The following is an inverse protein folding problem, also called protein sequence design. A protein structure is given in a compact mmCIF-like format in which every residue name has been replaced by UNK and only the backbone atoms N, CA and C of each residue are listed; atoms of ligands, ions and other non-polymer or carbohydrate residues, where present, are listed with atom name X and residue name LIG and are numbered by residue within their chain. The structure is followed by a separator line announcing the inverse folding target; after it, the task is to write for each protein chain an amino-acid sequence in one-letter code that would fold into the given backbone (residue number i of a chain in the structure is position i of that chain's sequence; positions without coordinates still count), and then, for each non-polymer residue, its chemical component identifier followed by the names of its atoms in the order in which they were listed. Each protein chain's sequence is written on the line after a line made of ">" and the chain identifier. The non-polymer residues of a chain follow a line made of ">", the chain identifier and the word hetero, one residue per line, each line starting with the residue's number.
data_IF_166178788643
#
_entry.id   IF_166178788643
#
_cell.length_a   1.000
_cell.length_b   1.000
_cell.length_c   1.000
_cell.angle_alpha   90.00
_cell.angle_beta   90.00
_cell.angle_gamma   90.00
#
_symmetry.space_group_name_H-M   'P 1'
#
loop_
_entity.id
_entity.type
_entity.pdbx_description
1 polymer ?
#
# COMPACT_ATOMS: atom_id res chain seq x y z
N UNK A 1 23.55 -29.08 -19.32
CA UNK A 1 22.32 -29.15 -17.96
C UNK A 1 20.92 -28.68 -18.88
N UNK A 2 19.90 -29.49 -19.29
CA UNK A 2 18.48 -29.21 -19.90
C UNK A 2 17.75 -28.36 -19.01
N UNK A 3 17.02 -27.22 -19.08
CA UNK A 3 16.58 -26.38 -18.01
C UNK A 3 15.35 -27.37 -17.40
N UNK A 4 15.01 -27.83 -16.22
CA UNK A 4 14.21 -28.50 -15.87
C UNK A 4 12.71 -27.13 -15.83
N UNK A 5 11.99 -26.82 -17.03
CA UNK A 5 10.73 -25.97 -17.11
C UNK A 5 10.02 -26.79 -15.69
N UNK A 6 9.80 -26.01 -15.13
CA UNK A 6 8.93 -26.74 -13.98
C UNK A 6 7.84 -26.93 -13.77
N UNK A 7 7.29 -27.65 -14.91
CA UNK A 7 5.72 -27.78 -15.55
C UNK A 7 5.51 -28.04 -14.11
N UNK A 8 4.08 -27.04 -13.88
CA UNK A 8 3.15 -27.11 -12.69
C UNK A 8 2.04 -27.62 -13.23
N UNK A 9 0.90 -28.87 -13.17
CA UNK A 9 0.02 -29.38 -13.93
C UNK A 9 -1.31 -29.87 -12.77
N UNK A 10 -2.29 -29.81 -13.62
CA UNK A 10 -3.62 -29.80 -13.05
C UNK A 10 -4.36 -31.09 -13.59
N UNK A 11 -4.79 -31.90 -13.04
CA UNK A 11 -5.48 -33.22 -13.36
C UNK A 11 -7.22 -32.82 -13.60
N UNK A 12 -7.76 -33.49 -14.39
CA UNK A 12 -9.12 -33.84 -14.69
C UNK A 12 -9.60 -34.39 -14.15
N UNK A 13 -10.64 -34.57 -12.74
CA UNK A 13 -11.33 -35.60 -12.40
C UNK A 13 -12.05 -36.51 -13.12
N UNK A 14 -12.59 -36.42 -13.95
CA UNK A 14 -13.82 -37.15 -14.75
C UNK A 14 -12.81 -38.53 -15.68
N UNK A 15 -11.52 -37.72 -16.30
CA UNK A 15 -10.62 -38.45 -17.00
C UNK A 15 -9.03 -38.72 -16.64
N UNK A 16 -8.66 -38.14 -15.74
CA UNK A 16 -7.25 -38.28 -15.27
C UNK A 16 -6.50 -37.51 -16.39
N UNK A 17 -6.70 -37.02 -17.15
CA UNK A 17 -6.37 -35.97 -18.43
C UNK A 17 -5.47 -35.00 -17.29
N UNK A 18 -3.95 -34.99 -17.96
CA UNK A 18 -3.01 -33.69 -17.41
C UNK A 18 -2.46 -32.84 -18.30
N UNK A 19 -2.95 -31.70 -17.56
CA UNK A 19 -2.68 -30.11 -18.68
C UNK A 19 -1.56 -29.46 -17.67
N UNK A 20 -0.52 -29.23 -18.45
CA UNK A 20 0.70 -28.63 -18.10
C UNK A 20 0.23 -27.13 -17.96
N UNK A 21 0.40 -26.33 -16.86
CA UNK A 21 0.09 -24.94 -16.80
C UNK A 21 1.81 -24.08 -16.59
N UNK A 22 1.56 -23.24 -17.52
CA UNK A 22 3.23 -22.20 -17.75
C UNK A 22 3.25 -20.98 -16.63
N UNK A 23 4.18 -20.99 -16.49
CA UNK A 23 4.72 -19.50 -15.20
C UNK A 23 3.39 -18.19 -15.35
N UNK A 24 2.80 -18.23 -16.83
CA UNK A 24 1.94 -17.16 -17.28
C UNK A 24 0.62 -17.45 -17.07
N UNK A 25 0.13 -19.07 -17.11
CA UNK A 25 -1.16 -19.42 -16.35
C UNK A 25 -1.13 -19.66 -14.99
N UNK A 26 -0.16 -19.01 -14.36
CA UNK A 26 -0.21 -18.83 -12.96
C UNK A 26 -0.28 -17.10 -12.40
N UNK A 27 -0.19 -16.57 -13.07
CA UNK A 27 -0.26 -15.19 -12.95
C UNK A 27 -1.74 -14.81 -12.05
N UNK A 28 -1.15 -13.99 -10.97
CA UNK A 28 -2.96 -14.06 -10.05
C UNK A 28 -3.78 -13.00 -11.39
N UNK A 29 -4.85 -13.12 -11.37
CA UNK A 29 -5.49 -12.01 -12.27
C UNK A 29 -5.93 -11.28 -11.25
N UNK A 30 -5.08 -10.05 -12.17
CA UNK A 30 -5.57 -8.88 -11.29
C UNK A 30 -6.90 -8.09 -10.92
N UNK A 31 -6.91 -8.08 -8.89
CA UNK A 31 -7.84 -7.75 -8.37
C UNK A 31 -8.79 -9.44 -8.21
N UNK A 32 -8.33 -10.18 -7.76
CA UNK A 32 -8.17 -11.65 -7.19
C UNK A 32 -7.90 -11.52 -5.91
N UNK A 33 -9.36 -11.21 -4.46
CA UNK A 33 -8.42 -10.99 -3.64
C UNK A 33 -8.51 -12.68 -2.90
N UNK A 34 -7.71 -13.85 -3.36
CA UNK A 34 -6.86 -14.78 -3.04
C UNK A 34 -6.81 -14.70 -1.69
N UNK A 35 -8.05 -14.86 -0.53
CA UNK A 35 -8.24 -15.77 0.84
C UNK A 35 -7.51 -16.95 0.76
N UNK A 36 -5.96 -16.72 0.67
CA UNK A 36 -4.74 -18.22 1.23
C UNK A 36 -5.53 -19.54 1.62
N UNK A 37 -5.77 -19.55 -0.22
CA UNK A 37 -6.46 -20.90 -1.22
C UNK A 37 -5.76 -20.60 -2.19
N UNK A 38 -4.64 -21.49 -2.67
CA UNK A 38 -4.56 -22.27 -4.06
C UNK A 38 -5.40 -22.04 -4.72
N UNK A 39 -5.99 -21.34 -5.57
CA UNK A 39 -7.63 -21.63 -6.46
C UNK A 39 -6.95 -21.83 -7.38
N UNK A 40 -7.51 -22.66 -8.48
CA UNK A 40 -7.18 -23.18 -9.50
C UNK A 40 -7.00 -22.05 -10.64
N UNK A 41 -5.85 -21.68 -11.71
CA UNK A 41 -5.92 -20.72 -12.30
C UNK A 41 -7.40 -20.26 -13.10
N UNK A 42 -7.58 -18.94 -13.80
CA UNK A 42 -8.76 -18.81 -14.60
C UNK A 42 -8.64 -19.41 -15.94
N UNK A 43 -10.41 -20.36 -15.56
CA UNK A 43 -10.58 -21.11 -16.91
C UNK A 43 -10.59 -22.55 -15.88
N UNK A 44 -9.99 -22.54 -15.23
CA UNK A 44 -9.91 -24.26 -14.17
C UNK A 44 -10.46 -23.59 -13.09
N UNK A 45 -11.71 -24.55 -12.89
CA UNK A 45 -12.83 -25.11 -11.63
C UNK A 45 -12.10 -26.13 -10.50
N UNK A 46 -12.35 -26.16 -9.34
CA UNK A 46 -11.89 -26.96 -8.57
C UNK A 46 -13.07 -28.29 -8.54
N UNK A 47 -14.38 -28.12 -9.52
CA UNK A 47 -14.78 -29.31 -9.45
C UNK A 47 -14.61 -30.08 -10.47
N UNK A 48 -14.01 -29.88 -11.82
CA UNK A 48 -13.45 -30.55 -12.49
C UNK A 48 -11.78 -30.59 -12.47
N UNK A 49 -10.96 -30.19 -12.19
CA UNK A 49 -10.14 -30.12 -12.10
C UNK A 49 -9.44 -29.99 -10.44
N UNK A 50 -8.24 -30.70 -10.60
CA UNK A 50 -6.90 -30.52 -8.93
C UNK A 50 -5.86 -30.90 -9.07
N UNK A 51 -5.04 -30.12 -8.47
CA UNK A 51 -3.60 -30.06 -8.63
C UNK A 51 -2.67 -31.82 -8.21
N UNK A 52 -1.82 -32.02 -9.25
CA UNK A 52 -1.22 -33.33 -8.61
C UNK A 52 -0.55 -33.08 -7.54
N UNK A 53 -0.18 -33.93 -7.01
CA UNK A 53 0.71 -34.32 -5.55
C UNK A 53 1.97 -33.28 -5.60
N UNK A 54 2.44 -33.39 -6.96
CA UNK A 54 4.53 -32.65 -6.75
C UNK A 54 4.11 -30.94 -7.01
N UNK A 55 3.50 -30.85 -7.71
CA UNK A 55 2.37 -29.43 -8.27
C UNK A 55 1.54 -28.95 -7.05
N UNK A 56 1.00 -29.08 -6.13
CA UNK A 56 0.69 -28.92 -4.46
C UNK A 56 1.69 -28.84 -3.97
N UNK A 57 2.46 -29.87 -3.75
CA UNK A 57 3.63 -29.70 -3.22
C UNK A 57 4.68 -28.62 -3.32
N UNK A 58 4.65 -28.08 -4.67
CA UNK A 58 5.88 -27.15 -5.02
C UNK A 58 5.44 -26.35 -4.70
N UNK A 59 3.38 -25.49 -4.95
CA UNK A 59 2.63 -24.56 -4.61
C UNK A 59 2.13 -24.10 -3.37
N UNK A 60 2.64 -25.12 -2.22
CA UNK A 60 2.73 -25.25 -1.12
C UNK A 60 4.14 -25.04 -0.44
N UNK A 61 4.96 -24.77 -0.93
CA UNK A 61 6.63 -24.51 -0.49
C UNK A 61 6.13 -23.17 0.49
N UNK A 62 6.70 -23.52 1.88
CA UNK A 62 6.63 -22.33 2.46
C UNK A 62 7.04 -20.98 2.06
N UNK A 63 8.23 -20.62 1.52
CA UNK A 63 8.91 -19.96 0.72
C UNK A 63 8.47 -19.11 -0.08
N UNK A 64 7.78 -19.54 -1.17
CA UNK A 64 6.90 -18.76 -2.29
C UNK A 64 5.48 -18.21 -1.34
N UNK A 65 4.69 -19.34 -0.73
CA UNK A 65 3.96 -18.73 -0.01
C UNK A 65 4.19 -17.45 1.04
N UNK A 66 5.39 -17.42 1.31
CA UNK A 66 6.10 -15.94 2.44
C UNK A 66 5.78 -14.72 1.39
N UNK A 67 6.80 -15.27 0.25
CA UNK A 67 6.74 -14.11 -0.98
C UNK A 67 5.72 -13.69 -1.61
N UNK A 68 4.38 -14.66 -1.10
CA UNK A 68 3.59 -14.26 -1.95
C UNK A 68 2.22 -13.07 -0.81
N UNK A 69 1.82 -13.71 0.39
CA UNK A 69 1.80 -13.24 1.34
C UNK A 69 2.39 -11.76 1.79
N UNK A 70 3.80 -11.63 1.61
CA UNK A 70 4.11 -10.23 2.15
C UNK A 70 3.58 -9.43 1.38
N UNK A 71 3.46 -10.18 -0.41
CA UNK A 71 3.82 -8.88 -0.69
C UNK A 71 2.29 -8.28 -1.35
N UNK A 72 1.18 -8.94 -1.39
CA UNK A 72 0.07 -8.54 -0.56
C UNK A 72 -0.44 -7.88 0.80
N UNK A 73 0.43 -8.16 1.94
CA UNK A 73 0.96 -6.91 3.05
C UNK A 73 1.04 -5.58 2.42
N UNK A 74 2.33 -6.36 1.85
CA UNK A 74 2.70 -4.32 0.91
C UNK A 74 1.50 -3.93 0.37
N UNK A 75 0.71 -4.89 -0.26
CA UNK A 75 -0.29 -3.60 -1.50
C UNK A 75 -1.54 -3.31 -0.70
N UNK A 76 -1.84 -4.29 0.20
CA UNK A 76 -2.57 -3.75 1.06
C UNK A 76 -2.39 -2.54 2.23
N UNK A 77 -1.58 -2.39 2.36
CA UNK A 77 -0.63 -1.10 3.38
C UNK A 77 -0.75 -0.43 2.21
N UNK A 78 -0.03 -0.10 1.53
CA UNK A 78 0.02 0.95 0.40
C UNK A 78 -1.54 1.50 -0.16
N UNK A 79 -2.40 0.50 -0.63
CA UNK A 79 -3.66 0.58 -1.08
C UNK A 79 -4.48 1.98 0.20
N UNK A 80 -4.54 1.37 1.21
CA UNK A 80 -4.88 2.12 2.73
C UNK A 80 -4.09 2.88 2.74
N UNK A 81 -2.77 3.18 3.03
CA UNK A 81 -2.38 4.78 3.13
C UNK A 81 -2.51 5.75 1.74
N UNK A 82 -2.94 5.01 0.12
CA UNK A 82 -3.42 5.80 -0.66
C UNK A 82 -4.26 6.44 -0.63
N UNK A 83 -5.42 5.81 0.11
CA UNK A 83 -6.80 5.72 0.65
C UNK A 83 -7.09 7.26 1.22
N UNK A 84 -5.83 7.05 2.17
CA UNK A 84 -6.03 8.40 3.30
C UNK A 84 -5.22 10.06 3.13
N UNK A 85 -4.38 9.12 1.86
CA UNK A 85 -3.03 10.39 1.10
C UNK A 85 -3.85 10.90 0.47
N UNK A 86 -4.70 10.13 -0.63
CA UNK A 86 -5.81 10.93 -1.44
C UNK A 86 -7.28 9.92 -1.93
N UNK A 87 -8.46 10.69 -2.57
CA UNK A 87 -8.97 9.91 -3.91
C UNK A 87 -7.76 10.05 -5.11
N UNK A 88 -6.94 9.07 -5.34
CA UNK A 88 -6.10 8.96 -6.58
C UNK A 88 -5.10 8.84 -6.86
N UNK A 89 -4.17 8.27 -5.53
CA UNK A 89 -2.77 7.54 -5.73
C UNK A 89 -1.46 8.22 -6.12
N UNK A 90 -1.55 9.68 -6.28
CA UNK A 90 -0.56 10.54 -7.04
C UNK A 90 -0.14 11.63 -6.25
N UNK A 91 -0.42 11.78 -4.72
CA UNK A 91 -0.14 13.39 -4.14
C UNK A 91 1.04 13.14 -3.05
N UNK A 92 2.13 12.12 -3.06
CA UNK A 92 2.90 11.74 -2.30
C UNK A 92 3.90 12.65 -2.03
N UNK A 93 4.28 13.46 -3.28
CA UNK A 93 5.09 14.84 -2.94
C UNK A 93 4.29 15.98 -2.77
N UNK A 94 3.48 16.04 -3.02
CA UNK A 94 2.97 17.19 -2.44
C UNK A 94 2.53 17.33 -1.22
N UNK A 95 2.01 16.13 -0.72
CA UNK A 95 1.80 16.22 0.51
C UNK A 95 3.00 16.43 1.89
N UNK A 96 3.97 16.11 1.02
CA UNK A 96 5.72 16.05 1.57
C UNK A 96 6.06 17.58 1.69
N UNK A 97 5.66 17.92 0.91
CA UNK A 97 5.77 19.78 0.16
C UNK A 97 4.90 20.25 1.32
N UNK A 98 3.62 20.43 1.29
CA UNK A 98 2.64 20.93 1.75
C UNK A 98 2.90 20.81 3.53
N UNK A 99 3.20 19.72 3.99
CA UNK A 99 3.99 19.38 5.49
C UNK A 99 4.96 20.40 5.70
N UNK A 100 6.05 20.59 4.50
CA UNK A 100 7.12 21.20 4.56
C UNK A 100 6.83 23.00 5.05
N UNK A 101 5.91 23.11 4.14
CA UNK A 101 5.58 24.63 4.46
C UNK A 101 5.02 24.80 5.80
N UNK A 102 3.72 24.09 6.84
CA UNK A 102 3.46 23.90 7.87
C UNK A 102 4.58 23.79 8.58
N UNK A 103 5.86 23.37 8.82
CA UNK A 103 6.43 23.37 9.22
C UNK A 103 7.58 24.92 9.66
N UNK A 104 7.76 25.02 7.96
CA UNK A 104 8.31 26.66 8.31
C UNK A 104 7.40 27.64 8.58
N UNK A 105 6.26 27.55 8.08
CA UNK A 105 5.10 28.74 8.66
C UNK A 105 5.53 28.46 10.29
N UNK A 106 5.49 27.36 11.28
CA UNK A 106 5.58 27.16 12.61
C UNK A 106 6.98 27.24 13.24
N UNK A 107 8.06 27.21 12.31
CA UNK A 107 9.21 27.66 12.81
C UNK A 107 9.56 29.13 12.90
N UNK A 108 8.41 29.81 11.87
CA UNK A 108 8.92 31.26 12.64
C UNK A 108 8.17 31.97 13.43
N UNK A 109 8.05 31.09 14.29
CA UNK A 109 7.31 31.30 15.45
C UNK A 109 6.18 32.76 15.76
N UNK A 110 5.82 32.85 17.15
CA UNK A 110 5.19 34.18 17.47
C UNK A 110 3.41 34.01 17.45
N UNK A 111 3.02 35.55 17.64
CA UNK A 111 1.88 35.87 17.12
C UNK A 111 1.50 35.27 15.68
N UNK A 112 0.03 35.46 14.73
CA UNK A 112 -0.16 35.29 13.43
C UNK A 112 0.37 36.50 12.97
N UNK A 113 0.49 37.53 13.80
CA UNK A 113 0.89 38.93 13.31
C UNK A 113 2.71 38.85 13.11
N UNK A 114 2.64 38.16 13.71
CA UNK A 114 4.64 38.33 13.49
C UNK A 114 4.63 37.27 12.30
N UNK A 115 3.79 36.31 12.01
CA UNK A 115 3.88 35.42 11.14
C UNK A 115 4.30 35.73 10.27
N UNK A 116 2.62 36.48 9.89
CA UNK A 116 2.67 37.03 8.69
C UNK A 116 3.68 38.93 8.24
N UNK A 117 4.07 39.28 9.03
CA UNK A 117 5.21 40.09 8.85
C UNK A 117 6.42 39.80 8.26
N UNK A 118 6.39 38.19 8.84
CA UNK A 118 7.93 37.33 8.84
C UNK A 118 7.56 37.47 7.08
N UNK A 119 6.67 36.68 6.80
CA UNK A 119 6.24 35.82 5.33
C UNK A 119 6.23 37.44 4.27
N UNK A 120 5.54 38.63 4.88
CA UNK A 120 5.31 39.42 4.55
C UNK A 120 7.05 40.44 4.12
N UNK A 121 7.82 40.26 4.85
CA UNK A 121 9.63 40.49 4.53
C UNK A 121 10.17 39.95 3.52
N UNK A 122 9.78 38.63 3.68
CA UNK A 122 10.29 37.27 2.32
C UNK A 122 10.07 38.43 0.74
N UNK A 123 10.98 38.04 0.28
CA UNK A 123 11.14 38.73 -1.70
C UNK A 123 9.73 37.74 -1.96
N UNK A 124 9.57 38.00 -3.10
CA UNK A 124 8.65 37.35 -3.89
C UNK A 124 9.04 35.82 -4.26
N UNK A 125 10.62 35.94 -4.64
CA UNK A 125 11.19 34.80 -5.09
C UNK A 125 11.28 33.43 -4.12
N UNK A 126 11.71 34.17 -2.53
CA UNK A 126 11.72 33.01 -1.45
C UNK A 126 10.25 32.77 -1.07
N UNK A 127 9.03 33.74 -1.61
CA UNK A 127 7.65 33.41 -0.96
C UNK A 127 7.11 32.37 -1.74
N UNK A 128 7.76 32.01 -2.96
CA UNK A 128 7.20 31.50 -3.98
C UNK A 128 7.86 29.75 -3.52
N UNK A 129 9.20 29.78 -3.16
CA UNK A 129 10.06 28.94 -2.80
C UNK A 129 9.46 28.40 -1.27
N UNK A 130 9.10 29.11 -0.49
CA UNK A 130 8.52 28.41 1.10
C UNK A 130 7.46 28.34 0.83
N UNK A 131 6.11 28.99 0.06
CA UNK A 131 4.80 29.16 0.26
C UNK A 131 4.12 28.61 -0.91
N UNK A 132 4.69 27.67 -2.08
CA UNK A 132 4.36 27.41 -3.17
C UNK A 132 2.95 27.12 -3.30
N UNK A 133 2.47 25.63 -2.51
CA UNK A 133 1.16 25.83 -2.47
C UNK A 133 0.42 26.36 -1.71
N UNK A 134 1.02 26.79 -0.55
CA UNK A 134 -0.49 27.39 0.65
C UNK A 134 -0.45 28.79 -0.33
N UNK A 135 0.05 29.68 -1.34
CA UNK A 135 -0.45 30.83 -2.14
C UNK A 135 -1.13 30.76 -2.88
N UNK A 136 -0.98 28.84 -3.93
CA UNK A 136 -1.93 28.83 -4.81
C UNK A 136 -3.47 28.47 -4.08
N UNK A 137 -3.07 27.68 -3.37
CA UNK A 137 -4.13 27.43 -2.31
C UNK A 137 -5.25 28.63 -1.91
N UNK A 138 -4.61 29.62 -1.05
CA UNK A 138 -5.22 30.58 -0.54
C UNK A 138 -5.75 31.38 -1.76
N UNK A 139 -5.12 31.31 -2.85
CA UNK A 139 -5.76 32.25 -4.35
C UNK A 139 -6.94 31.27 -4.53
N UNK A 140 -6.65 29.95 -4.52
CA UNK A 140 -8.15 29.83 -5.16
C UNK A 140 -9.06 29.82 -4.50
N UNK A 141 -8.99 29.72 -2.93
CA UNK A 141 -9.96 29.73 -2.10
C UNK A 141 -10.57 31.17 -1.51
N UNK A 142 -9.88 32.15 -2.30
CA UNK A 142 -10.16 33.42 -2.30
C UNK A 142 -9.54 34.46 -0.64
N UNK A 143 -8.81 33.71 -0.15
CA UNK A 143 -8.05 34.11 0.94
C UNK A 143 -7.10 35.12 0.91
N UNK A 144 -6.99 36.36 1.70
CA UNK A 144 -5.84 37.17 1.93
C UNK A 144 -4.22 37.11 2.40
N UNK A 145 -4.42 35.85 2.89
CA UNK A 145 -3.18 35.29 3.34
C UNK A 145 -3.22 33.78 3.49
N UNK A 146 -1.78 33.08 3.34
CA UNK A 146 -1.39 32.00 3.62
C UNK A 146 -1.74 31.31 4.85
N UNK A 147 -2.62 31.95 5.54
CA UNK A 147 -2.84 31.07 7.08
C UNK A 147 -3.72 30.43 7.52
N UNK A 148 -5.32 30.60 6.07
CA UNK A 148 -6.26 29.86 6.30
C UNK A 148 -5.67 28.46 5.25
N UNK A 149 -4.44 28.75 4.45
CA UNK A 149 -4.38 27.34 3.74
C UNK A 149 -3.87 26.50 4.27
N UNK A 150 -2.32 27.11 5.07
CA UNK A 150 -1.58 26.36 6.17
C UNK A 150 -2.69 25.55 7.26
N UNK A 151 -4.24 26.09 7.80
CA UNK A 151 -4.78 25.18 8.84
C UNK A 151 -5.39 24.32 7.59
N UNK A 152 -5.72 24.25 6.52
CA UNK A 152 -6.12 23.22 5.33
C UNK A 152 -5.87 22.79 5.21
N UNK A 153 -4.19 22.17 5.27
CA UNK A 153 -3.51 21.78 4.98
C UNK A 153 -2.88 21.04 6.21
N UNK A 154 -2.90 21.40 7.43
CA UNK A 154 -2.93 20.64 9.07
C UNK A 154 -4.14 20.25 9.24
N UNK A 155 -5.57 20.36 9.10
CA UNK A 155 -6.47 19.57 8.67
C UNK A 155 -6.64 18.32 8.01
N UNK A 156 -6.27 18.74 6.71
CA UNK A 156 -5.26 17.42 5.87
C UNK A 156 -4.32 16.54 6.50
N UNK A 157 -3.69 16.61 7.13
CA UNK A 157 -2.30 16.09 7.58
C UNK A 157 -2.88 15.37 9.10
N UNK A 158 -3.62 16.23 10.10
CA UNK A 158 -4.37 15.10 10.83
C UNK A 158 -5.02 14.04 10.59
N UNK A 159 -5.62 14.35 9.26
CA UNK A 159 -6.30 12.98 9.08
C UNK A 159 -5.86 12.21 8.41
N UNK A 160 -4.43 12.16 8.10
CA UNK A 160 -3.15 11.39 7.71
C UNK A 160 -2.35 10.55 9.10
N UNK A 161 -2.92 10.29 10.49
CA UNK A 161 -2.16 10.22 11.43
C UNK A 161 -2.32 8.90 11.48
N UNK A 162 -2.76 8.23 10.60
CA UNK A 162 -3.64 6.73 10.22
C UNK A 162 -2.33 6.16 9.70
N UNK A 163 -1.20 6.50 9.14
CA UNK A 163 -0.66 6.61 8.14
C UNK A 163 0.65 5.48 8.54
N UNK A 164 1.35 6.02 9.71
CA UNK A 164 1.99 5.35 11.17
C UNK A 164 1.40 3.76 11.21
N UNK A 165 0.09 3.99 11.89
CA UNK A 165 -0.44 2.86 12.32
C UNK A 165 -0.80 1.72 11.11
N UNK A 166 -0.93 2.30 9.87
CA UNK A 166 -0.94 1.30 8.68
C UNK A 166 0.85 0.52 8.61
N UNK A 167 1.86 1.67 8.83
CA UNK A 167 3.11 1.13 8.36
C UNK A 167 3.65 0.24 9.75
N UNK A 168 2.68 0.19 10.80
CA UNK A 168 3.03 -0.95 12.05
C UNK A 168 2.54 -1.80 11.82
N UNK A 169 1.42 -1.85 11.31
CA UNK A 169 0.50 -3.23 10.79
C UNK A 169 1.24 -4.24 10.12
N UNK A 170 1.85 -3.27 8.90
CA UNK A 170 2.65 -3.83 7.64
C UNK A 170 3.55 -4.81 8.58
N UNK A 171 4.38 -3.66 8.96
CA UNK A 171 5.63 -4.16 9.42
C UNK A 171 5.55 -5.36 10.71
N UNK A 172 4.59 -5.46 11.69
CA UNK A 172 4.22 -6.42 12.52
C UNK A 172 3.43 -7.71 11.67
N UNK A 173 2.99 -7.60 10.45
CA UNK A 173 2.23 -8.43 9.76
C UNK A 173 3.20 -9.58 9.19
N UNK A 174 4.44 -8.69 8.77
CA UNK A 174 5.05 -9.29 7.38
C UNK A 174 6.31 -10.01 8.48
N UNK A 175 6.39 -9.29 10.04
CA UNK A 175 7.38 -10.48 10.68
C UNK A 175 6.63 -11.30 10.97
N UNK A 176 5.17 -11.59 11.34
CA UNK A 176 4.38 -12.80 11.91
C UNK A 176 4.38 -13.37 10.39
N UNK A 177 4.40 -13.22 9.23
CA UNK A 177 4.77 -14.18 8.17
C UNK A 177 5.76 -15.02 8.23
N UNK A 178 6.72 -13.92 8.46
CA UNK A 178 8.81 -14.76 8.25
C UNK A 178 9.07 -15.73 9.32
N UNK A 179 8.37 -14.92 10.82
CA UNK A 179 8.24 -16.29 11.82
C UNK A 179 7.60 -17.34 11.85
N UNK A 180 6.31 -17.81 10.63
CA UNK A 180 6.29 -18.72 11.01
C UNK A 180 6.87 -19.50 9.99
N UNK A 181 6.60 -21.19 10.09
CA UNK A 181 7.54 -21.82 9.25
C UNK A 181 6.27 -23.08 8.53
N UNK A 182 5.81 -23.09 9.05
CA UNK A 182 4.54 -23.43 8.22
C UNK A 182 3.98 -22.61 7.29
N UNK A 183 3.16 -23.28 5.73
CA UNK A 183 2.08 -22.46 5.47
C UNK A 183 0.59 -22.48 5.85
N UNK A 184 0.52 -23.53 6.48
CA UNK A 184 -0.72 -22.92 7.51
C UNK A 184 -0.19 -21.75 8.22
N UNK A 185 0.42 -21.74 9.28
CA UNK A 185 0.92 -20.69 10.14
C UNK A 185 0.84 -19.28 9.70
N UNK A 186 1.82 -19.69 8.50
CA UNK A 186 1.61 -18.09 7.42
C UNK A 186 0.60 -17.42 7.42
N UNK A 187 -0.42 -18.31 6.35
CA UNK A 187 -1.49 -17.93 6.46
C UNK A 187 -2.60 -17.42 7.58
N UNK A 188 -2.30 -17.62 8.93
CA UNK A 188 -3.22 -17.90 9.92
C UNK A 188 -2.26 -16.18 10.35
N UNK A 189 -1.24 -16.23 10.15
CA UNK A 189 -0.64 -14.76 10.52
C UNK A 189 -1.15 -14.27 9.62
N UNK A 190 -1.06 -14.04 8.30
CA UNK A 190 -1.72 -13.01 7.41
C UNK A 190 -3.59 -12.41 7.69
N UNK A 191 -3.93 -13.48 8.17
CA UNK A 191 -5.59 -13.52 8.87
C UNK A 191 -5.86 -13.07 9.76
N UNK A 192 -4.50 -12.68 10.98
CA UNK A 192 -4.67 -11.87 12.10
C UNK A 192 -4.17 -10.39 11.82
N UNK A 193 -4.21 -10.23 10.76
CA UNK A 193 -3.28 -8.97 10.79
C UNK A 193 -4.06 -7.95 10.88
N UNK A 194 -4.83 -7.07 11.99
CA UNK A 194 -5.55 -5.85 12.18
C UNK A 194 -5.25 -4.94 11.81
N UNK A 195 -6.36 -4.74 10.37
CA UNK A 195 -6.04 -3.47 10.24
C UNK A 195 -6.82 -2.55 10.36
N UNK A 196 -7.80 -2.94 11.37
CA UNK A 196 -8.78 -1.91 12.10
C UNK A 196 -7.72 -0.94 13.13
N UNK A 197 -7.55 0.19 12.21
CA UNK A 197 -6.89 1.33 13.53
C UNK A 197 -7.88 1.91 14.47
N UNK A 198 -7.44 1.34 15.84
CA UNK A 198 -8.20 1.84 16.99
C UNK A 198 -7.92 3.25 17.04
N UNK A 199 -8.79 4.36 16.63
CA UNK A 199 -9.09 5.65 16.74
C UNK A 199 -8.43 6.36 18.35
#
# INVERSE_FOLDING_TARGET
>A
MTPIVSTVAVYRKATGELVHLTTADLAPAAGDPLLGKLTLPAGYNEQTWVWNAATKAFAEDPARVEAVLVAQVKDTAESKKMGFLSAGGAKKAEYAQKAAEVSFYDSLGGSVIAILAAVGALTPAQRRAKFGYALADAAAFGDTTITNAIERFRSGMAASDKVPSIAAAEAKGCAAIKDATTVAAKRTAYAAIDWNWKA
#
